data_IF_327238975800
#
_entry.id   IF_327238975800
#
_cell.length_a   1.000
_cell.length_b   1.000
_cell.length_c   1.000
_cell.angle_alpha   90.00
_cell.angle_beta   90.00
_cell.angle_gamma   90.00
#
_symmetry.space_group_name_H-M   'P 1'
#
loop_
_entity.id
_entity.type
_entity.pdbx_description
1 polymer ?
#
# COMPACT_ATOMS: atom_id res chain seq x y z
N UNK A 1 -8.90 -15.91 27.91
CA UNK A 1 -10.22 -15.42 28.45
C UNK A 1 -11.46 -15.48 27.22
N UNK A 2 -11.04 -15.05 26.06
CA UNK A 2 -11.96 -14.91 25.21
C UNK A 2 -12.48 -16.79 24.53
N UNK A 3 -11.30 -17.01 24.49
CA UNK A 3 -11.38 -18.75 24.18
C UNK A 3 -12.40 -19.42 25.30
N UNK A 4 -11.85 -19.43 26.59
CA UNK A 4 -12.66 -20.22 27.34
C UNK A 4 -14.19 -19.84 27.00
N UNK A 5 -14.78 -18.21 27.15
CA UNK A 5 -15.93 -18.23 27.09
C UNK A 5 -16.74 -19.31 25.64
N UNK A 6 -15.61 -19.53 24.20
CA UNK A 6 -16.21 -19.93 23.28
C UNK A 6 -16.13 -21.31 23.55
N UNK A 7 -15.48 -21.70 24.29
CA UNK A 7 -15.17 -23.39 24.76
C UNK A 7 -16.13 -24.08 24.77
N UNK A 8 -16.66 -25.04 24.07
CA UNK A 8 -17.95 -25.73 24.20
C UNK A 8 -19.14 -25.26 23.11
N UNK A 9 -19.34 -23.87 22.76
CA UNK A 9 -20.00 -23.24 22.00
C UNK A 9 -19.95 -23.51 20.60
N UNK A 10 -18.39 -23.79 19.81
CA UNK A 10 -17.35 -23.31 18.51
C UNK A 10 -16.80 -24.64 18.41
N UNK A 11 -16.80 -25.08 16.98
CA UNK A 11 -15.99 -25.82 17.40
C UNK A 11 -14.43 -25.77 17.13
N UNK A 12 -14.14 -24.26 16.23
CA UNK A 12 -13.26 -23.83 16.06
C UNK A 12 -13.64 -22.16 16.86
N UNK A 13 -12.23 -21.42 17.14
CA UNK A 13 -12.44 -20.18 16.96
C UNK A 13 -10.51 -19.40 16.99
N UNK A 14 -10.29 -18.53 16.47
CA UNK A 14 -8.81 -17.76 16.79
C UNK A 14 -9.19 -16.45 16.79
N UNK A 15 -8.59 -15.67 17.85
CA UNK A 15 -8.47 -14.47 18.58
C UNK A 15 -6.88 -13.66 17.99
N UNK A 16 -7.37 -13.01 17.69
CA UNK A 16 -6.13 -12.04 17.23
C UNK A 16 -6.58 -10.51 17.63
N UNK A 17 -5.59 -10.15 18.75
CA UNK A 17 -5.23 -8.79 18.80
C UNK A 17 -4.30 -8.08 18.96
N UNK A 18 -4.63 -7.15 18.84
CA UNK A 18 -3.56 -5.61 17.54
C UNK A 18 -3.53 -4.55 18.93
N UNK A 19 -2.26 -4.31 19.46
CA UNK A 19 -2.27 -3.02 20.09
C UNK A 19 -1.05 -1.84 19.07
N UNK A 20 -1.72 -0.89 18.51
CA UNK A 20 -0.60 0.25 17.74
C UNK A 20 -0.42 1.55 18.77
N UNK A 21 0.43 1.63 19.05
CA UNK A 21 0.97 2.69 19.89
C UNK A 21 1.23 3.50 18.79
N UNK A 22 0.78 5.08 18.67
CA UNK A 22 1.06 6.33 17.30
C UNK A 22 1.57 7.16 18.20
N UNK A 23 2.38 7.70 17.62
CA UNK A 23 3.37 9.02 17.86
C UNK A 23 3.52 9.84 16.26
N UNK A 24 2.28 10.68 16.75
CA UNK A 24 2.54 11.67 15.23
C UNK A 24 3.11 13.49 15.41
N UNK A 25 4.35 13.74 15.10
CA UNK A 25 4.16 14.70 14.67
C UNK A 25 3.85 15.44 13.17
N UNK A 26 2.60 16.69 13.36
CA UNK A 26 2.01 17.43 12.24
C UNK A 26 2.88 19.01 12.54
N UNK A 27 3.29 19.37 11.44
CA UNK A 27 4.19 20.42 10.78
C UNK A 27 3.48 21.50 9.91
N UNK A 28 3.11 22.91 10.06
CA UNK A 28 2.59 23.60 9.21
C UNK A 28 3.70 25.36 8.89
N UNK A 29 3.66 25.32 7.79
CA UNK A 29 4.41 26.61 8.14
C UNK A 29 5.84 26.45 8.37
N UNK A 30 6.26 25.45 8.10
CA UNK A 30 8.20 24.96 8.45
C UNK A 30 7.94 24.82 9.92
N UNK A 31 6.97 24.96 11.03
CA UNK A 31 7.03 25.01 12.16
C UNK A 31 6.00 23.82 12.76
N UNK A 32 6.76 22.90 13.62
CA UNK A 32 5.86 21.86 14.26
C UNK A 32 4.48 22.68 15.56
N UNK A 33 3.09 22.13 14.86
CA UNK A 33 1.62 22.65 15.07
C UNK A 33 1.38 21.55 16.33
N UNK A 34 1.52 20.39 15.85
CA UNK A 34 1.50 19.39 17.10
C UNK A 34 2.13 17.94 17.55
N UNK A 35 2.28 17.41 18.27
CA UNK A 35 2.37 16.30 18.43
C UNK A 35 2.01 15.50 19.78
N UNK A 36 1.05 14.77 18.65
CA UNK A 36 0.07 13.88 19.25
C UNK A 36 0.54 12.08 19.58
N UNK A 37 0.11 11.40 20.67
CA UNK A 37 0.12 10.21 20.92
C UNK A 37 -1.21 9.36 21.40
N UNK A 38 -1.44 8.44 20.90
CA UNK A 38 -2.33 7.44 21.08
C UNK A 38 -2.29 5.78 20.51
N UNK A 39 -3.36 5.17 21.53
CA UNK A 39 -3.20 3.84 21.39
C UNK A 39 -4.22 3.13 20.79
N UNK A 40 -3.87 2.89 19.74
CA UNK A 40 -5.58 1.93 19.10
C UNK A 40 -5.38 0.82 19.32
N UNK A 41 -6.18 -0.05 20.06
CA UNK A 41 -6.52 -1.68 20.18
C UNK A 41 -7.66 -2.00 19.02
N UNK A 42 -7.57 -3.22 18.92
CA UNK A 42 -8.09 -4.06 17.70
C UNK A 42 -8.68 -5.84 18.36
N UNK A 43 -9.71 -6.07 18.61
CA UNK A 43 -9.61 -7.45 18.84
C UNK A 43 -10.44 -8.16 17.51
N UNK A 44 -9.59 -9.06 17.41
CA UNK A 44 -10.66 -10.60 16.00
C UNK A 44 -10.73 -11.21 16.73
N UNK A 45 -11.84 -11.91 15.91
CA UNK A 45 -12.61 -12.95 16.82
C UNK A 45 -13.37 -13.69 15.66
N UNK A 46 -12.74 -14.95 14.96
CA UNK A 46 -13.45 -16.21 14.11
C UNK A 46 -13.69 -17.06 14.82
N UNK A 47 -15.40 -17.68 14.89
CA UNK A 47 -15.55 -18.78 14.95
C UNK A 47 -16.27 -19.33 13.89
N UNK A 48 -16.04 -20.93 14.07
CA UNK A 48 -16.47 -22.00 13.48
C UNK A 48 -17.58 -22.55 14.08
N UNK A 49 -18.39 -23.22 13.35
CA UNK A 49 -19.20 -24.71 14.11
C UNK A 49 -20.17 -25.21 12.62
N UNK A 50 -19.77 -26.59 12.64
CA UNK A 50 -20.33 -27.33 11.37
C UNK A 50 -20.18 -26.53 10.18
N UNK A 51 -19.23 -25.71 9.68
CA UNK A 51 -18.73 -25.66 8.44
C UNK A 51 -19.28 -24.28 8.53
N UNK A 52 -19.94 -23.73 9.55
CA UNK A 52 -20.32 -22.24 9.22
C UNK A 52 -19.29 -21.32 10.12
N UNK A 53 -19.37 -20.24 9.55
CA UNK A 53 -18.35 -19.40 10.05
C UNK A 53 -18.76 -18.19 9.99
N UNK A 54 -18.27 -17.13 11.01
CA UNK A 54 -18.33 -15.83 11.27
C UNK A 54 -17.36 -14.90 11.44
N UNK A 55 -17.14 -13.99 11.77
CA UNK A 55 -15.57 -13.29 12.48
C UNK A 55 -16.07 -11.65 12.78
N UNK A 56 -16.06 -11.26 13.32
CA UNK A 56 -16.11 -9.87 14.24
C UNK A 56 -15.11 -9.07 14.66
N UNK A 57 -15.01 -8.14 14.39
CA UNK A 57 -13.69 -7.07 14.67
C UNK A 57 -14.42 -6.19 15.66
N UNK A 58 -13.50 -5.79 16.62
CA UNK A 58 -14.11 -5.10 17.71
C UNK A 58 -13.06 -3.86 17.85
N UNK A 59 -13.24 -2.57 17.85
CA UNK A 59 -12.03 -1.58 18.50
C UNK A 59 -12.58 -1.30 20.57
N UNK A 60 -10.96 -1.84 20.79
CA UNK A 60 -10.55 -1.89 22.45
C UNK A 60 -10.49 -3.28 22.57
N UNK A 61 -10.82 -3.80 23.91
CA UNK A 61 -11.19 -5.12 25.07
C UNK A 61 -12.63 -5.34 23.82
N UNK A 62 -13.07 -6.49 23.83
CA UNK A 62 -14.42 -6.62 23.66
C UNK A 62 -15.24 -7.22 24.56
N UNK A 63 -15.95 -6.47 24.90
CA UNK A 63 -17.57 -6.84 26.25
C UNK A 63 -17.48 -8.13 25.57
N UNK A 64 -18.08 -8.82 27.30
CA UNK A 64 -18.75 -10.76 26.31
C UNK A 64 -19.68 -10.60 25.47
N UNK A 65 -20.55 -9.06 25.55
CA UNK A 65 -21.97 -9.15 24.48
C UNK A 65 -21.11 -9.32 23.25
N UNK A 66 -19.73 -8.74 22.82
CA UNK A 66 -19.45 -8.76 21.05
C UNK A 66 -18.59 -9.89 20.86
N UNK A 67 -18.28 -11.13 21.84
CA UNK A 67 -17.97 -12.17 22.28
C UNK A 67 -19.22 -13.03 21.57
N UNK A 68 -20.54 -12.94 22.23
CA UNK A 68 -21.73 -13.49 22.01
C UNK A 68 -22.13 -12.93 20.69
N UNK A 69 -22.15 -11.73 20.26
CA UNK A 69 -22.65 -11.24 19.19
C UNK A 69 -22.01 -12.43 17.98
N UNK A 70 -20.42 -12.58 18.00
CA UNK A 70 -20.24 -13.59 17.26
C UNK A 70 -20.86 -14.74 17.06
N UNK A 71 -20.74 -15.48 18.10
CA UNK A 71 -22.14 -17.01 18.29
C UNK A 71 -23.46 -17.00 17.78
N UNK A 72 -24.10 -15.88 17.99
CA UNK A 72 -25.32 -15.58 17.60
C UNK A 72 -25.30 -15.74 16.19
N UNK A 73 -24.27 -14.70 15.53
CA UNK A 73 -23.94 -14.62 13.91
C UNK A 73 -23.71 -16.05 13.56
N UNK A 74 -22.88 -16.83 13.69
CA UNK A 74 -22.35 -18.36 13.50
C UNK A 74 -24.08 -18.91 13.50
N UNK A 75 -24.97 -18.69 14.17
CA UNK A 75 -26.30 -19.58 14.52
C UNK A 75 -26.99 -19.91 13.23
N UNK A 76 -27.26 -18.50 13.05
CA UNK A 76 -27.62 -17.94 11.52
C UNK A 76 -26.82 -18.27 10.43
N UNK A 77 -26.13 -18.25 10.26
CA UNK A 77 -25.59 -18.68 9.59
C UNK A 77 -25.55 -19.25 8.58
N UNK A 78 -25.44 -19.50 6.98
CA UNK A 78 -25.31 -20.91 5.99
C UNK A 78 -24.14 -21.56 5.91
N UNK A 79 -23.84 -22.52 6.01
CA UNK A 79 -23.01 -23.32 5.84
C UNK A 79 -21.70 -22.48 4.66
N UNK A 80 -20.57 -22.74 5.22
CA UNK A 80 -19.68 -21.70 4.24
C UNK A 80 -18.93 -22.93 3.64
N UNK A 81 -19.20 -23.18 2.02
CA UNK A 81 -18.70 -24.18 1.00
C UNK A 81 -17.13 -23.96 1.13
N UNK A 82 -16.61 -22.80 1.59
CA UNK A 82 -15.31 -22.33 1.28
C UNK A 82 -14.69 -23.03 3.06
N UNK A 83 -15.34 -23.20 3.46
CA UNK A 83 -14.46 -23.66 4.85
C UNK A 83 -13.81 -24.52 5.47
N UNK A 84 -11.95 -23.85 4.99
CA UNK A 84 -10.93 -24.88 5.93
C UNK A 84 -10.57 -24.80 7.56
N UNK A 85 -10.72 -25.55 8.11
CA UNK A 85 -10.11 -25.37 9.81
C UNK A 85 -9.12 -25.23 9.40
N UNK A 86 -9.00 -24.69 10.73
CA UNK A 86 -7.73 -24.05 11.38
C UNK A 86 -7.02 -24.82 11.83
N UNK A 87 -5.58 -24.53 11.40
CA UNK A 87 -4.23 -25.68 11.47
C UNK A 87 -3.22 -25.36 10.47
N UNK A 88 -2.08 -25.80 11.09
CA UNK A 88 -0.79 -25.35 10.27
C UNK A 88 0.10 -25.36 12.03
N UNK A 89 1.60 -24.60 11.57
CA UNK A 89 2.14 -24.48 12.57
C UNK A 89 1.89 -22.95 13.63
N UNK A 90 2.22 -23.26 14.48
CA UNK A 90 1.93 -22.16 15.59
C UNK A 90 2.50 -20.97 14.62
N UNK A 91 2.11 -19.52 15.08
CA UNK A 91 2.93 -18.81 14.57
C UNK A 91 4.00 -18.41 15.32
N UNK A 92 5.07 -17.63 14.73
CA UNK A 92 6.41 -17.50 15.69
C UNK A 92 6.21 -16.40 16.32
N UNK A 93 7.09 -16.27 17.51
CA UNK A 93 7.02 -15.00 18.24
C UNK A 93 8.50 -14.05 17.99
N UNK A 94 8.20 -12.36 18.00
CA UNK A 94 9.48 -11.77 17.65
C UNK A 94 8.79 -10.59 18.28
N UNK A 95 10.02 -9.94 18.81
CA UNK A 95 9.37 -8.56 19.71
C UNK A 95 10.67 -7.67 18.90
N UNK A 96 10.44 -6.44 18.76
CA UNK A 96 10.94 -5.43 18.34
C UNK A 96 10.89 -4.27 19.64
N UNK A 97 11.63 -3.51 20.15
CA UNK A 97 12.03 -2.78 21.21
C UNK A 97 10.90 -1.65 20.59
N UNK A 98 10.13 -0.83 21.09
CA UNK A 98 9.65 0.56 20.63
C UNK A 98 11.09 1.56 20.07
N UNK A 99 10.87 2.22 18.76
CA UNK A 99 11.63 3.41 18.83
C UNK A 99 11.24 4.81 19.85
N UNK A 100 12.23 5.60 19.74
CA UNK A 100 12.60 7.02 20.69
C UNK A 100 11.21 7.67 19.82
N UNK A 101 10.57 7.79 20.34
CA UNK A 101 9.35 9.09 19.78
C UNK A 101 10.01 10.71 19.54
N UNK A 102 10.76 10.66 20.51
CA UNK A 102 11.35 12.12 20.88
C UNK A 102 12.28 12.67 19.61
N UNK A 103 12.77 11.94 18.91
CA UNK A 103 13.40 12.26 17.63
C UNK A 103 12.97 12.72 16.46
N UNK A 104 11.38 12.74 16.79
CA UNK A 104 10.05 13.03 15.54
C UNK A 104 10.39 14.11 15.19
N UNK A 105 10.68 15.75 16.20
CA UNK A 105 10.65 16.73 15.79
C UNK A 105 11.90 17.23 14.72
N UNK A 106 12.92 16.00 14.95
CA UNK A 106 13.88 16.25 14.20
C UNK A 106 14.06 15.98 12.87
N UNK A 107 13.08 14.88 12.70
CA UNK A 107 12.81 14.65 11.61
C UNK A 107 12.52 15.66 10.83
N UNK A 108 11.38 16.72 11.12
CA UNK A 108 10.89 17.57 10.73
C UNK A 108 11.78 18.79 10.47
N UNK A 109 12.60 19.16 11.36
CA UNK A 109 13.44 19.97 11.19
C UNK A 109 14.65 19.65 10.21
N UNK A 110 14.86 18.79 9.90
CA UNK A 110 16.00 18.36 8.75
C UNK A 110 15.14 18.25 7.48
N UNK A 111 13.89 17.78 7.38
CA UNK A 111 13.58 18.15 6.18
C UNK A 111 13.11 19.32 6.02
N UNK A 112 12.59 20.05 6.59
CA UNK A 112 12.18 21.56 6.26
C UNK A 112 13.69 22.57 5.76
N UNK A 113 14.26 21.70 6.79
CA UNK A 113 15.77 22.66 6.65
C UNK A 113 16.71 22.12 4.83
N UNK A 114 15.95 21.33 4.48
CA UNK A 114 16.69 20.55 3.03
C UNK A 114 15.48 21.58 1.78
N UNK A 115 14.67 22.04 2.41
CA UNK A 115 13.85 22.57 1.50
C UNK A 115 14.08 24.03 1.12
N UNK A 116 14.73 24.30 0.62
CA UNK A 116 15.99 25.18 0.30
C UNK A 116 14.69 26.15 -0.88
N UNK A 117 14.57 27.17 -1.15
CA UNK A 117 13.81 27.84 -1.80
C UNK A 117 12.50 27.76 -2.09
N UNK A 118 11.74 27.11 -0.82
CA UNK A 118 10.15 27.13 -0.73
C UNK A 118 9.83 28.01 0.03
N UNK A 119 9.03 28.21 0.47
CA UNK A 119 8.12 29.60 0.95
C UNK A 119 7.75 28.66 1.87
N UNK A 120 6.75 27.87 2.19
CA UNK A 120 6.87 26.34 3.55
C UNK A 120 6.86 25.54 3.01
N UNK A 121 6.23 24.79 4.06
CA UNK A 121 6.23 23.09 4.00
C UNK A 121 5.71 22.93 5.11
N UNK A 122 4.13 21.98 4.90
CA UNK A 122 3.25 21.10 6.03
C UNK A 122 3.42 19.47 6.05
N UNK A 123 3.07 19.03 6.53
CA UNK A 123 3.13 17.37 6.74
C UNK A 123 3.02 16.63 7.74
N UNK A 124 3.19 15.64 7.96
CA UNK A 124 3.55 14.75 8.97
C UNK A 124 4.33 13.79 9.08
N UNK A 125 5.28 13.40 9.89
CA UNK A 125 5.47 12.61 10.81
C UNK A 125 5.25 11.09 12.02
N UNK A 126 4.90 9.85 11.31
CA UNK A 126 4.40 8.92 12.28
C UNK A 126 4.86 7.79 12.43
N UNK A 127 5.01 7.58 12.88
CA UNK A 127 5.75 6.33 14.24
C UNK A 127 4.84 5.29 14.72
N UNK A 128 5.02 4.67 14.17
CA UNK A 128 4.10 3.14 15.38
C UNK A 128 4.70 1.97 15.40
N UNK A 129 4.48 1.94 16.94
CA UNK A 129 4.97 0.53 17.56
C UNK A 129 3.50 -0.91 17.39
N UNK A 130 3.77 -1.35 16.46
CA UNK A 130 2.32 -2.50 16.56
C UNK A 130 2.93 -4.04 17.08
N UNK A 131 1.77 -4.06 18.06
CA UNK A 131 1.74 -5.15 18.69
C UNK A 131 1.23 -6.17 18.39
N UNK A 132 1.13 -7.49 17.99
CA UNK A 132 -0.37 -8.38 17.45
C UNK A 132 0.12 -9.62 18.08
N UNK A 133 -0.85 -10.57 19.41
CA UNK A 133 -1.23 -11.97 19.60
C UNK A 133 -1.71 -12.68 19.00
N UNK A 134 -1.63 -13.88 19.11
CA UNK A 134 -2.97 -14.51 18.44
C UNK A 134 -3.15 -15.55 19.23
N UNK A 135 -3.96 -16.36 19.43
CA UNK A 135 -4.83 -17.78 19.87
C UNK A 135 -5.44 -18.57 19.38
N UNK A 136 -5.65 -19.97 19.13
CA UNK A 136 -7.03 -20.40 18.69
C UNK A 136 -7.31 -21.71 19.33
N UNK A 137 -7.82 -22.51 19.03
CA UNK A 137 -8.71 -23.47 19.97
C UNK A 137 -8.02 -24.69 19.82
N UNK A 138 -7.01 -24.63 18.42
CA UNK A 138 -6.09 -25.62 18.28
C UNK A 138 -5.07 -25.65 19.11
N UNK A 139 -4.61 -24.70 20.13
CA UNK A 139 -3.71 -24.28 20.91
C UNK A 139 -2.61 -23.81 20.44
N UNK A 140 -2.46 -23.24 19.44
CA UNK A 140 -1.91 -22.34 18.43
C UNK A 140 -1.67 -20.60 19.06
N UNK A 141 -0.80 -20.58 19.58
CA UNK A 141 -0.29 -18.89 19.86
C UNK A 141 0.80 -18.50 19.24
N UNK A 142 1.14 -17.10 19.38
CA UNK A 142 2.22 -16.86 18.96
C UNK A 142 1.98 -14.82 19.31
N UNK A 143 3.04 -14.21 18.99
CA UNK A 143 2.77 -12.53 19.26
C UNK A 143 4.31 -11.96 18.41
N UNK A 144 3.63 -11.02 17.95
CA UNK A 144 4.99 -9.92 17.44
C UNK A 144 4.48 -8.42 18.18
N UNK A 145 5.82 -7.90 17.76
CA UNK A 145 6.00 -6.63 17.84
C UNK A 145 7.11 -5.90 17.01
N UNK A 146 6.48 -4.97 15.99
CA UNK A 146 7.09 -4.40 14.83
C UNK A 146 7.01 -2.50 14.94
N UNK A 147 8.33 -2.09 14.38
CA UNK A 147 7.84 -0.61 14.35
C UNK A 147 7.23 0.15 12.79
N UNK A 148 6.92 1.36 12.96
CA UNK A 148 6.66 1.44 11.33
C UNK A 148 7.22 2.99 11.36
N UNK A 149 8.02 3.97 10.74
CA UNK A 149 7.87 4.69 10.47
C UNK A 149 7.72 5.52 8.76
N UNK A 150 6.79 6.22 9.04
CA UNK A 150 6.71 7.20 7.71
C UNK A 150 6.63 8.68 7.54
N UNK A 151 7.73 9.43 6.61
CA UNK A 151 7.07 11.02 7.13
C UNK A 151 6.32 11.13 5.16
N UNK A 152 5.33 12.10 5.50
CA UNK A 152 5.06 12.54 3.98
C UNK A 152 5.41 14.35 4.37
N UNK A 153 5.65 14.80 3.49
CA UNK A 153 5.79 16.44 3.17
C UNK A 153 5.54 17.00 1.73
N UNK A 154 4.74 17.92 1.99
CA UNK A 154 4.23 19.11 0.95
C UNK A 154 5.11 20.87 1.17
N UNK A 155 5.44 20.78 0.29
CA UNK A 155 6.19 22.72 0.13
C UNK A 155 5.00 22.99 -1.19
N UNK A 156 5.59 24.34 -0.71
CA UNK A 156 5.00 25.61 -1.71
C UNK A 156 5.73 26.23 -1.96
N UNK A 157 5.28 26.84 -3.35
CA UNK A 157 5.92 27.60 -4.02
C UNK A 157 5.14 28.58 -4.98
N UNK A 158 4.41 29.71 -4.20
CA UNK A 158 3.58 30.71 -5.15
C UNK A 158 2.59 29.50 -4.67
N UNK A 159 1.26 29.77 -6.05
CA UNK A 159 0.51 28.52 -6.36
C UNK A 159 0.78 26.98 -6.84
N UNK A 160 2.18 26.49 -6.95
CA UNK A 160 2.75 25.53 -6.89
C UNK A 160 3.11 24.73 -5.43
N UNK A 161 2.66 23.12 -5.60
CA UNK A 161 3.24 22.75 -4.46
C UNK A 161 3.87 21.18 -4.91
N UNK A 162 4.40 20.59 -4.11
CA UNK A 162 5.18 19.50 -4.28
C UNK A 162 4.85 18.52 -3.19
N UNK A 163 4.76 16.94 -3.34
CA UNK A 163 4.67 16.18 -2.29
C UNK A 163 5.32 15.07 -2.15
N UNK A 164 6.46 14.73 -1.39
CA UNK A 164 7.44 13.88 -1.36
C UNK A 164 7.21 13.14 0.03
N UNK A 165 7.36 11.69 0.18
CA UNK A 165 7.18 10.70 0.94
C UNK A 165 8.12 9.41 1.35
N UNK A 166 8.34 9.23 2.03
CA UNK A 166 9.69 8.40 2.77
C UNK A 166 8.71 7.18 3.66
N UNK A 167 9.19 5.87 3.96
CA UNK A 167 8.90 4.74 4.50
C UNK A 167 9.88 3.53 5.15
N UNK A 168 9.78 3.36 6.46
CA UNK A 168 10.90 2.50 6.74
C UNK A 168 10.27 1.93 8.36
N UNK A 169 10.80 0.62 8.33
CA UNK A 169 10.75 0.06 9.74
C UNK A 169 11.29 0.61 10.55
N UNK A 170 12.61 1.57 11.05
CA UNK A 170 13.48 2.35 11.61
C UNK A 170 13.42 4.02 11.27
N UNK A 171 13.49 4.54 12.24
CA UNK A 171 13.57 5.99 12.34
C UNK A 171 15.00 6.41 11.30
N UNK A 172 15.59 5.62 11.84
CA UNK A 172 17.60 5.12 10.98
C UNK A 172 17.27 4.92 9.77
N UNK A 173 16.21 4.07 8.92
CA UNK A 173 16.35 4.18 7.98
C UNK A 173 15.59 4.96 6.94
N UNK A 174 15.04 6.22 7.01
CA UNK A 174 14.33 6.89 6.48
C UNK A 174 15.39 8.53 6.16
N UNK A 175 15.70 8.43 4.83
CA UNK A 175 16.28 9.68 4.42
C UNK A 175 15.46 10.96 4.53
N UNK A 176 14.66 11.57 5.45
CA UNK A 176 14.29 12.85 5.64
C UNK A 176 14.45 14.25 4.96
N UNK A 177 15.81 13.97 4.90
CA UNK A 177 16.20 15.08 4.29
C UNK A 177 15.94 15.08 2.46
N UNK A 178 16.13 13.96 1.90
CA UNK A 178 15.63 13.98 0.50
C UNK A 178 14.46 14.51 0.31
N UNK A 179 13.26 14.30 0.92
CA UNK A 179 11.87 14.85 1.12
C UNK A 179 12.05 16.56 0.76
N UNK A 180 12.87 17.47 1.61
CA UNK A 180 12.71 18.75 1.18
C UNK A 180 13.97 18.74 0.00
N UNK A 181 14.43 18.74 -0.37
CA UNK A 181 15.27 18.34 -1.49
C UNK A 181 14.75 18.11 -2.87
N UNK A 182 14.09 17.17 -2.64
CA UNK A 182 13.05 16.63 -4.08
C UNK A 182 11.63 17.83 -4.51
N UNK A 183 11.26 18.13 -3.75
CA UNK A 183 10.34 19.24 -2.97
C UNK A 183 10.97 20.49 -4.19
N UNK A 184 11.77 20.62 -3.53
CA UNK A 184 12.57 22.09 -3.64
C UNK A 184 12.82 22.21 -5.28
N UNK A 185 13.70 21.05 -5.66
CA UNK A 185 14.45 20.80 -7.23
C UNK A 185 13.23 20.88 -7.60
N UNK A 186 11.67 20.16 -7.41
CA UNK A 186 10.49 20.39 -8.73
C UNK A 186 9.64 21.16 -8.48
N UNK A 187 9.82 22.21 -7.41
CA UNK A 187 9.25 23.73 -7.38
C UNK A 187 10.35 24.50 -8.15
N UNK A 188 11.20 24.30 -8.22
CA UNK A 188 12.42 25.19 -9.04
C UNK A 188 11.99 24.86 -10.45
N UNK A 189 11.72 23.71 -10.84
CA UNK A 189 11.92 23.27 -12.46
C UNK A 189 10.34 23.79 -12.91
N UNK A 190 9.49 23.84 -11.77
CA UNK A 190 8.07 24.58 -12.29
C UNK A 190 8.11 26.24 -12.50
N UNK A 191 8.60 26.74 -11.53
CA UNK A 191 8.72 27.97 -11.35
C UNK A 191 9.15 28.72 -13.08
N UNK A 192 7.85 29.82 -13.24
CA UNK A 192 8.03 31.03 -14.02
C UNK A 192 7.34 29.95 -15.73
N UNK A 193 6.83 28.85 -15.64
CA UNK A 193 6.51 27.98 -15.63
C UNK A 193 5.15 28.13 -16.85
N UNK A 194 4.62 28.22 -18.12
CA UNK A 194 3.38 28.76 -18.30
C UNK A 194 2.23 27.61 -18.15
N UNK A 195 0.69 28.28 -17.53
CA UNK A 195 0.23 27.09 -17.02
C UNK A 195 -0.64 27.02 -18.39
N UNK A 196 -1.22 25.53 -18.28
CA UNK A 196 -1.61 25.55 -19.55
C UNK A 196 -2.87 23.86 -19.04
N UNK A 197 -3.88 23.90 -19.75
CA UNK A 197 -5.08 23.02 -19.90
C UNK A 197 -4.66 21.83 -21.01
N UNK A 198 -5.15 20.82 -20.92
CA UNK A 198 -4.90 19.55 -21.69
C UNK A 198 -6.59 19.33 -22.31
N UNK A 199 -7.10 19.27 -23.16
CA UNK A 199 -8.22 18.49 -23.59
C UNK A 199 -7.80 16.88 -23.48
N UNK A 200 -9.03 16.14 -23.68
CA UNK A 200 -8.57 14.60 -23.56
C UNK A 200 -7.82 14.01 -24.73
N UNK A 201 -7.00 13.73 -24.21
CA UNK A 201 -5.86 12.71 -25.24
C UNK A 201 -5.32 11.19 -24.38
N UNK A 202 -4.61 10.81 -25.38
CA UNK A 202 -3.50 9.82 -25.15
C UNK A 202 -2.33 9.95 -25.05
N UNK A 203 -1.45 9.89 -24.47
CA UNK A 203 0.02 10.37 -24.27
C UNK A 203 1.01 9.67 -23.62
N UNK A 204 2.23 9.80 -23.27
CA UNK A 204 3.25 9.04 -22.68
C UNK A 204 3.55 9.55 -21.46
N UNK A 205 3.12 9.43 -20.58
CA UNK A 205 3.50 9.52 -19.04
C UNK A 205 4.51 9.57 -18.33
N UNK A 206 5.53 10.03 -17.44
CA UNK A 206 6.63 10.36 -16.41
C UNK A 206 5.70 10.12 -15.33
N UNK A 207 5.53 8.65 -14.62
CA UNK A 207 4.75 8.79 -13.53
C UNK A 207 6.14 8.80 -12.15
N UNK A 208 5.58 9.35 -11.38
CA UNK A 208 6.65 9.54 -9.72
C UNK A 208 6.33 7.61 -9.16
N UNK A 209 7.35 7.70 -8.38
CA UNK A 209 7.08 6.05 -7.48
C UNK A 209 5.78 6.64 -6.82
N UNK A 210 5.05 7.36 -6.15
CA UNK A 210 3.71 7.69 -5.58
C UNK A 210 2.78 7.46 -6.31
N UNK A 211 3.04 7.66 -7.77
CA UNK A 211 2.00 7.46 -8.50
C UNK A 211 1.71 6.10 -9.14
N UNK A 212 3.20 5.73 -9.43
CA UNK A 212 2.67 4.55 -10.21
C UNK A 212 2.91 3.25 -9.11
N UNK A 213 3.22 3.57 -7.87
CA UNK A 213 2.92 2.35 -6.87
C UNK A 213 1.30 2.54 -6.46
N UNK A 214 0.92 3.85 -6.45
CA UNK A 214 -0.37 3.03 -6.11
C UNK A 214 -1.17 2.46 -7.22
N UNK A 215 -1.30 2.86 -8.50
CA UNK A 215 -1.77 1.94 -9.63
C UNK A 215 -1.40 0.74 -9.74
N UNK A 216 0.00 0.52 -9.16
CA UNK A 216 0.14 -0.96 -9.23
C UNK A 216 -0.31 -1.75 -8.20
N UNK A 217 -0.63 -0.95 -7.27
CA UNK A 217 -1.06 -1.50 -5.94
C UNK A 217 -2.31 -1.70 -5.84
N UNK A 218 -3.14 -0.54 -6.43
CA UNK A 218 -4.61 -0.73 -6.74
C UNK A 218 -4.74 -2.72 -7.93
N UNK A 219 -3.81 -2.35 -8.77
CA UNK A 219 -3.75 -3.84 -9.84
C UNK A 219 -3.22 -4.96 -9.25
N UNK A 220 -2.43 -4.65 -7.96
CA UNK A 220 -2.43 -6.30 -7.03
C UNK A 220 -3.40 -6.71 -6.35
N UNK A 221 -3.94 -5.34 -5.40
CA UNK A 221 -5.09 -5.66 -4.69
C UNK A 221 -6.68 -6.27 -4.98
N UNK A 222 -6.93 -5.80 -6.29
CA UNK A 222 -7.78 -6.50 -7.13
C UNK A 222 -7.81 -7.29 -7.80
N UNK A 223 -6.88 -7.53 -8.40
CA UNK A 223 -6.83 -8.66 -9.79
C UNK A 223 -6.32 -9.79 -9.03
N UNK A 224 -4.98 -9.40 -8.17
CA UNK A 224 -4.24 -10.83 -7.76
C UNK A 224 -5.18 -11.30 -6.55
N UNK A 225 -6.17 -10.79 -6.10
CA UNK A 225 -6.42 -11.30 -4.55
C UNK A 225 -7.62 -12.28 -5.11
N UNK A 226 -6.90 -13.55 -4.52
CA UNK A 226 -7.84 -15.28 -4.56
C UNK A 226 -9.74 -14.91 -4.24
N UNK A 227 -10.27 -14.19 -3.35
CA UNK A 227 -11.59 -13.66 -3.29
C UNK A 227 -12.31 -13.57 -4.41
N UNK A 228 -11.75 -12.03 -5.32
CA UNK A 228 -12.32 -11.19 -6.58
C UNK A 228 -11.97 -12.13 -7.90
N UNK A 229 -10.82 -13.05 -7.76
CA UNK A 229 -10.95 -14.26 -8.51
C UNK A 229 -11.92 -15.50 -8.24
N UNK A 230 -12.66 -15.92 -7.30
CA UNK A 230 -13.76 -16.39 -7.15
C UNK A 230 -14.82 -15.84 -6.82
N UNK A 231 -14.99 -14.54 -6.68
CA UNK A 231 -16.17 -13.28 -7.11
C UNK A 231 -16.74 -13.31 -8.40
N UNK A 232 -15.40 -13.72 -9.69
CA UNK A 232 -15.51 -13.32 -10.78
C UNK A 232 -15.13 -11.75 -11.29
N UNK A 233 -14.95 -11.18 -10.00
CA UNK A 233 -14.29 -9.59 -10.32
C UNK A 233 -13.05 -9.35 -10.23
N UNK A 234 -12.04 -10.44 -10.42
CA UNK A 234 -10.90 -10.03 -11.21
C UNK A 234 -11.12 -9.68 -12.57
N UNK A 235 -9.51 -9.16 -12.76
CA UNK A 235 -9.07 -9.35 -14.22
C UNK A 235 -8.55 -10.80 -14.44
N UNK A 236 -8.19 -11.48 -13.52
CA UNK A 236 -7.38 -12.84 -13.81
C UNK A 236 -8.42 -13.88 -13.10
N UNK A 237 -8.26 -15.20 -13.71
CA UNK A 237 -7.90 -16.41 -13.21
C UNK A 237 -7.37 -16.77 -12.91
N UNK A 238 -7.18 -18.25 -12.39
CA UNK A 238 -6.17 -19.21 -11.90
C UNK A 238 -5.33 -19.93 -13.04
N UNK A 239 -6.42 -20.11 -14.13
CA UNK A 239 -5.35 -20.31 -15.88
C UNK A 239 -4.68 -19.39 -16.39
N UNK A 240 -5.03 -17.95 -16.16
CA UNK A 240 -4.16 -17.26 -16.49
C UNK A 240 -2.62 -16.88 -16.24
N UNK A 241 -2.70 -17.73 -15.22
CA UNK A 241 -1.39 -18.24 -14.39
C UNK A 241 0.23 -18.50 -15.38
N UNK A 242 1.17 -18.19 -16.00
CA UNK A 242 2.07 -18.35 -16.88
C UNK A 242 1.90 -17.28 -18.09
N UNK A 243 0.64 -16.44 -18.54
CA UNK A 243 0.05 -15.90 -19.30
C UNK A 243 0.96 -14.24 -19.43
N UNK A 244 1.29 -13.82 -20.50
CA UNK A 244 1.81 -12.46 -20.67
C UNK A 244 0.60 -11.43 -20.52
N UNK A 245 0.94 -11.01 -19.33
CA UNK A 245 -1.15 -10.33 -18.75
C UNK A 245 -0.81 -8.54 -18.08
N UNK A 246 0.99 -8.12 -18.78
CA UNK A 246 1.81 -7.18 -18.07
C UNK A 246 3.19 -7.01 -19.19
N UNK A 247 3.94 -5.75 -19.56
CA UNK A 247 4.51 -5.30 -19.84
C UNK A 247 5.75 -6.25 -19.58
N UNK A 248 6.60 -7.01 -20.72
CA UNK A 248 7.76 -7.97 -19.78
C UNK A 248 8.99 -6.93 -18.58
N UNK A 249 8.82 -5.30 -18.50
CA UNK A 249 9.83 -4.60 -17.77
C UNK A 249 9.22 -5.12 -16.28
N UNK A 250 8.00 -4.97 -16.27
CA UNK A 250 7.36 -5.46 -15.17
C UNK A 250 7.22 -6.31 -14.21
N UNK A 251 8.21 -6.36 -13.19
CA UNK A 251 8.16 -7.58 -11.82
C UNK A 251 7.96 -6.76 -10.96
N UNK A 252 6.45 -7.66 -10.12
CA UNK A 252 6.10 -6.74 -8.83
C UNK A 252 5.60 -8.18 -8.23
N UNK A 253 6.23 -8.06 -6.82
CA UNK A 253 5.85 -8.77 -5.67
C UNK A 253 5.15 -8.41 -4.56
N UNK A 254 4.26 -9.24 -3.41
CA UNK A 254 4.63 -8.82 -2.47
C UNK A 254 5.47 -9.44 -1.17
N UNK A 255 5.85 -8.15 -0.54
CA UNK A 255 6.91 -8.10 0.81
C UNK A 255 6.79 -8.44 1.70
N UNK A 256 5.86 -8.52 2.41
CA UNK A 256 5.11 -8.58 3.60
C UNK A 256 5.95 -9.32 4.52
N UNK A 257 6.17 -10.76 4.12
CA UNK A 257 7.54 -11.76 4.39
C UNK A 257 9.13 -10.78 4.97
N UNK A 258 9.15 -9.78 4.40
CA UNK A 258 10.57 -8.90 4.27
C UNK A 258 10.64 -8.22 5.71
N UNK A 259 11.73 -8.54 6.33
CA UNK A 259 11.45 -7.61 7.57
C UNK A 259 12.00 -6.03 7.54
N UNK A 260 11.84 -5.86 6.53
CA UNK A 260 13.02 -4.43 6.11
C UNK A 260 12.01 -3.65 5.28
N UNK A 261 10.95 -4.12 5.06
CA UNK A 261 9.57 -3.60 4.48
C UNK A 261 9.03 -3.39 5.72
N UNK A 262 8.28 -1.94 5.22
CA UNK A 262 7.31 -0.82 6.38
C UNK A 262 6.29 -1.78 6.79
N UNK A 263 5.60 -2.67 5.14
CA UNK A 263 4.27 -3.40 5.81
C UNK A 263 4.81 -5.06 5.74
N UNK A 264 5.70 -5.11 6.90
CA UNK A 264 6.24 -6.30 7.38
C UNK A 264 5.42 -7.05 8.37
N UNK A 265 4.77 -8.12 8.35
CA UNK A 265 4.00 -8.87 8.86
C UNK A 265 4.17 -10.14 9.15
N UNK A 266 4.79 -10.91 10.42
CA UNK A 266 5.24 -11.98 10.89
C UNK A 266 4.35 -12.83 10.89
N UNK A 267 2.62 -13.02 10.77
CA UNK A 267 1.70 -13.81 10.14
C UNK A 267 0.55 -12.72 10.46
N UNK A 268 -0.13 -12.78 9.84
CA UNK A 268 -1.62 -12.62 8.97
C UNK A 268 -2.57 -13.00 10.58
N UNK A 269 -3.77 -12.63 10.06
CA UNK A 269 -5.25 -13.04 11.02
C UNK A 269 -5.18 -14.03 11.52
N UNK A 270 -4.84 -15.28 10.66
CA UNK A 270 -5.18 -16.73 10.36
C UNK A 270 -3.75 -17.04 11.41
N UNK A 271 -3.07 -16.56 11.32
CA UNK A 271 -1.80 -16.91 11.75
C UNK A 271 -0.71 -17.58 11.06
N UNK A 272 -1.43 -17.43 9.89
CA UNK A 272 -0.16 -17.89 8.67
C UNK A 272 0.63 -16.90 8.26
N UNK A 273 2.08 -17.12 8.29
CA UNK A 273 3.19 -16.11 7.94
C UNK A 273 3.29 -16.27 6.48
N UNK A 274 3.10 -14.70 6.11
CA UNK A 274 3.14 -14.51 4.64
C UNK A 274 4.21 -15.12 4.16
N UNK A 275 4.35 -15.28 3.06
CA UNK A 275 5.25 -16.07 1.48
C UNK A 275 5.07 -15.11 0.78
N UNK A 276 6.97 -14.95 -0.15
CA UNK A 276 7.05 -14.39 -0.91
C UNK A 276 5.84 -14.79 -2.11
N UNK A 277 5.19 -13.45 -2.83
CA UNK A 277 4.10 -14.08 -3.85
C UNK A 277 4.86 -12.98 -4.98
N UNK A 278 5.47 -13.49 -6.13
CA UNK A 278 5.15 -12.97 -7.63
C UNK A 278 3.90 -12.64 -7.91
N UNK A 279 3.35 -11.54 -8.07
CA UNK A 279 2.37 -11.23 -8.95
C UNK A 279 2.87 -10.88 -10.43
N UNK A 280 3.47 -10.28 -10.81
CA UNK A 280 4.10 -10.19 -12.31
C UNK A 280 5.49 -10.43 -12.21
N UNK A 281 5.90 -11.32 -13.29
CA UNK A 281 7.24 -12.00 -13.35
C UNK A 281 7.71 -11.89 -14.47
N UNK A 282 8.36 -10.98 -14.76
CA UNK A 282 8.80 -10.45 -16.21
C UNK A 282 7.41 -10.18 -16.94
N UNK A 283 6.58 -9.24 -16.40
CA UNK A 283 5.05 -9.37 -17.71
C UNK A 283 4.46 -10.75 -17.17
N UNK A 284 4.52 -11.76 -17.26
CA UNK A 284 3.77 -12.63 -16.91
C UNK A 284 3.08 -13.01 -15.18
N UNK A 285 1.74 -13.04 -15.59
CA UNK A 285 1.38 -13.48 -14.32
C UNK A 285 1.83 -14.83 -13.42
N UNK A 286 2.59 -14.58 -12.36
CA UNK A 286 2.96 -15.57 -11.62
C UNK A 286 2.30 -16.11 -10.38
N UNK A 287 1.58 -15.29 -9.95
CA UNK A 287 1.05 -15.82 -8.42
C UNK A 287 -0.41 -14.99 -8.02
N UNK A 288 -1.15 -15.51 -7.10
CA UNK A 288 -2.36 -14.68 -6.03
C UNK A 288 -1.89 -14.75 -5.06
N UNK A 289 -2.59 -13.68 -4.41
CA UNK A 289 -2.58 -13.24 -2.67
C UNK A 289 -3.82 -14.31 -2.55
N UNK A 290 -3.42 -15.37 -1.29
CA UNK A 290 -4.81 -15.98 -0.57
C UNK A 290 -4.75 -16.19 0.93
N UNK A 291 -5.99 -16.06 1.28
CA UNK A 291 -6.07 -16.76 2.41
C UNK A 291 -6.37 -17.79 2.23
N UNK A 292 -6.67 -19.28 3.84
CA UNK A 292 -6.80 -20.63 3.61
C UNK A 292 -8.22 -21.00 2.58
N UNK A 293 -9.03 -20.09 3.13
CA UNK A 293 -10.42 -20.43 2.21
C UNK A 293 -10.28 -19.97 0.80
N UNK A 294 -9.47 -19.31 0.20
CA UNK A 294 -9.24 -18.92 -1.11
C UNK A 294 -8.66 -19.32 -1.97
N UNK A 295 -7.15 -19.87 -0.95
CA UNK A 295 -5.98 -20.85 -1.32
C UNK A 295 -7.09 -22.45 -1.63
N UNK A 296 -7.86 -23.23 -0.48
CA UNK A 296 -8.50 -24.14 -0.94
C UNK A 296 -9.53 -23.71 -2.18
N UNK A 297 -10.49 -23.47 -1.92
CA UNK A 297 -11.20 -22.83 -3.15
C UNK A 297 -10.98 -23.20 -4.80
N UNK A 298 -9.45 -22.14 -4.85
CA UNK A 298 -8.72 -22.43 -6.04
C UNK A 298 -7.92 -23.47 -6.59
N UNK A 299 -7.72 -24.47 -5.11
CA UNK A 299 -6.66 -25.88 -5.01
C UNK A 299 -5.23 -25.39 -4.74
N UNK A 300 -5.12 -24.10 -4.19
CA UNK A 300 -3.34 -23.52 -4.06
C UNK A 300 -3.45 -23.29 -2.84
N UNK A 301 -2.29 -23.15 -2.75
CA UNK A 301 -1.55 -22.92 -1.06
C UNK A 301 -1.80 -22.00 -0.53
N UNK A 302 -2.35 -21.51 1.15
CA UNK A 302 -2.40 -20.34 1.30
C UNK A 302 -0.56 -19.13 1.19
N UNK A 303 -1.06 -17.97 1.35
CA UNK A 303 -0.01 -16.46 0.97
C UNK A 303 0.11 -16.26 2.13
N UNK A 304 -0.56 -16.47 3.70
CA UNK A 304 -0.32 -15.18 4.52
C UNK A 304 -0.71 -13.94 4.13
N UNK A 305 -1.84 -13.79 3.35
CA UNK A 305 -2.39 -12.75 2.97
C UNK A 305 -3.67 -12.22 3.57
N UNK A 306 -3.88 -12.76 5.00
CA UNK A 306 -5.43 -12.19 5.70
C UNK A 306 -4.89 -11.20 6.37
N UNK A 307 -4.41 -9.73 5.50
CA UNK A 307 -4.05 -9.11 6.23
C UNK A 307 -4.29 -7.50 7.38
N UNK A 308 -5.90 -7.44 6.97
CA UNK A 308 -6.77 -6.51 7.75
C UNK A 308 -8.50 -7.19 7.68
N UNK A 309 -8.20 -8.37 7.02
CA UNK A 309 -9.61 -8.95 6.27
C UNK A 309 -9.48 -10.47 6.76
N UNK A 310 -10.28 -11.42 7.15
CA UNK A 310 -10.10 -12.80 6.95
C UNK A 310 -10.85 -13.26 5.66
N UNK A 311 -11.54 -12.73 5.40
CA UNK A 311 -12.25 -12.79 3.54
C UNK A 311 -12.03 -12.76 2.74
N UNK A 312 -11.35 -11.34 2.51
CA UNK A 312 -10.39 -10.60 1.40
C UNK A 312 -8.98 -10.72 1.65
N UNK A 313 -7.78 -11.39 0.72
CA UNK A 313 -6.66 -11.35 0.72
C UNK A 313 -6.54 -10.04 0.25
N UNK A 314 -4.94 -8.89 1.03
CA UNK A 314 -4.83 -7.57 0.50
C UNK A 314 -2.98 -7.80 0.55
N UNK A 315 -2.31 -7.25 -0.60
CA UNK A 315 -0.89 -6.73 0.01
C UNK A 315 -0.54 -6.56 0.91
N UNK A 316 0.30 -6.48 1.75
CA UNK A 316 0.70 -6.00 2.89
C UNK A 316 2.10 -5.12 2.88
N UNK A 317 2.93 -4.95 1.32
CA UNK A 317 4.14 -4.61 1.02
C UNK A 317 4.19 -4.97 -0.69
N UNK A 318 3.61 -3.74 -1.24
CA UNK A 318 4.17 -3.75 -2.58
C UNK A 318 5.80 -3.86 -3.15
N UNK A 319 6.23 -4.74 -4.14
CA UNK A 319 7.87 -4.52 -4.66
C UNK A 319 7.68 -4.80 -5.96
N UNK A 320 8.13 -3.40 -6.50
CA UNK A 320 8.44 -3.39 -7.86
C UNK A 320 9.66 -3.20 -8.17
N UNK A 321 10.02 -4.34 -8.92
CA UNK A 321 11.34 -4.62 -9.11
C UNK A 321 12.15 -3.13 -10.29
N UNK A 322 13.15 -2.44 -9.45
CA UNK A 322 13.79 -1.30 -10.41
C UNK A 322 14.05 -1.90 -11.92
N UNK A 323 14.56 -1.14 -12.95
CA UNK A 323 14.99 -1.14 -14.44
C UNK A 323 16.14 -0.57 -14.51
N UNK A 324 16.47 -0.10 -15.49
CA UNK A 324 17.91 0.34 -15.84
C UNK A 324 17.97 1.94 -16.21
N UNK A 325 16.68 2.77 -16.48
CA UNK A 325 16.33 3.93 -16.45
C UNK A 325 17.45 4.62 -15.41
N UNK A 326 16.68 6.20 -15.69
CA UNK A 326 18.09 6.70 -14.58
C UNK A 326 17.12 7.20 -13.70
N UNK A 327 17.64 7.54 -12.34
CA UNK A 327 17.08 7.89 -11.39
C UNK A 327 16.88 9.36 -10.98
N UNK A 328 17.43 10.27 -11.65
CA UNK A 328 17.24 12.14 -11.56
C UNK A 328 16.14 12.07 -12.67
N UNK A 329 15.25 12.97 -12.09
CA UNK A 329 14.41 13.46 -12.86
C UNK A 329 14.41 14.46 -14.35
N UNK A 330 15.63 15.25 -14.48
CA UNK A 330 16.12 15.79 -15.36
C UNK A 330 16.02 14.80 -16.57
N UNK A 331 16.63 13.37 -16.35
CA UNK A 331 17.05 12.53 -17.20
C UNK A 331 15.94 11.76 -17.90
N UNK A 332 15.21 11.55 -16.45
CA UNK A 332 13.63 10.56 -17.09
C UNK A 332 12.67 11.37 -17.86
N UNK A 333 12.83 13.42 -17.87
CA UNK A 333 12.41 13.93 -18.92
C UNK A 333 12.85 14.12 -19.70
N UNK A 334 14.14 13.77 -20.06
CA UNK A 334 15.14 13.36 -21.52
C UNK A 334 14.35 12.45 -22.27
N UNK A 335 14.32 11.24 -21.03
CA UNK A 335 14.11 9.57 -22.10
C UNK A 335 12.61 10.03 -22.17
N UNK A 336 11.34 10.65 -21.30
CA UNK A 336 9.92 10.80 -22.11
C UNK A 336 9.79 11.41 -23.21
N UNK A 337 10.82 12.48 -23.57
CA UNK A 337 10.77 13.21 -25.06
C UNK A 337 9.72 14.48 -24.91
N UNK A 338 8.88 13.64 -25.05
CA UNK A 338 7.65 14.07 -25.47
C UNK A 338 6.04 13.71 -24.57
N UNK A 339 5.44 14.26 -23.55
CA UNK A 339 4.22 13.79 -22.59
C UNK A 339 4.05 14.34 -21.68
N UNK A 340 3.77 13.91 -20.27
CA UNK A 340 3.87 14.70 -19.24
C UNK A 340 4.51 13.67 -18.41
N UNK A 341 4.82 14.41 -17.51
CA UNK A 341 5.17 13.97 -15.87
C UNK A 341 4.04 14.24 -14.55
N UNK A 342 3.60 13.39 -14.03
CA UNK A 342 2.62 13.67 -13.21
C UNK A 342 3.62 12.76 -11.46
N UNK A 343 3.73 13.83 -10.55
CA UNK A 343 4.20 13.77 -9.62
C UNK A 343 3.17 13.20 -8.21
N UNK A 344 2.24 13.36 -8.54
CA UNK A 344 1.45 12.96 -7.40
C UNK A 344 -0.10 13.07 -7.61
N UNK A 345 -0.71 11.64 -7.11
CA UNK A 345 -2.21 11.41 -7.47
C UNK A 345 -3.16 11.23 -6.01
N UNK A 346 -4.61 11.74 -5.95
CA UNK A 346 -5.20 11.14 -5.09
C UNK A 346 -6.98 11.20 -5.14
N UNK A 347 -7.30 10.12 -4.97
CA UNK A 347 -8.68 9.96 -5.27
C UNK A 347 -9.03 9.01 -6.50
N UNK A 348 -8.30 7.96 -6.45
CA UNK A 348 -8.36 6.75 -7.67
C UNK A 348 -9.85 6.27 -6.92
N UNK A 349 -10.67 6.21 -8.30
CA UNK A 349 -12.20 5.66 -8.24
C UNK A 349 -11.96 4.74 -9.76
N UNK A 350 -12.68 3.64 -9.41
CA UNK A 350 -13.12 2.66 -10.42
C UNK A 350 -14.54 2.45 -10.50
N UNK A 351 -14.63 3.00 -12.66
CA UNK A 351 -15.75 2.57 -12.69
C UNK A 351 -15.97 1.07 -13.09
N UNK A 352 -15.48 0.43 -12.96
CA UNK A 352 -14.90 -1.16 -13.41
C UNK A 352 -13.97 -1.80 -12.76
N UNK A 353 -14.03 -2.69 -11.94
CA UNK A 353 -12.54 -3.10 -10.98
C UNK A 353 -12.31 -4.23 -11.87
N UNK A 354 -13.09 -4.91 -12.68
CA UNK A 354 -12.68 -6.28 -13.40
C UNK A 354 -11.95 -5.92 -14.60
N UNK A 355 -12.27 -4.96 -15.76
CA UNK A 355 -12.01 -3.81 -16.56
C UNK A 355 -10.91 -3.16 -16.02
N UNK A 356 -10.84 -2.56 -14.90
CA UNK A 356 -9.89 -1.71 -14.04
C UNK A 356 -10.11 -0.29 -15.00
N UNK A 357 -11.11 -0.21 -15.28
CA UNK A 357 -11.40 1.17 -16.16
C UNK A 357 -11.17 2.19 -14.37
N UNK A 358 -10.50 2.93 -14.17
CA UNK A 358 -10.57 4.25 -13.32
C UNK A 358 -10.24 5.49 -14.11
N UNK A 359 -10.43 6.14 -12.77
CA UNK A 359 -10.08 7.66 -13.02
C UNK A 359 -9.13 8.37 -11.50
N UNK A 360 -8.35 8.75 -11.56
CA UNK A 360 -7.34 9.31 -10.92
C UNK A 360 -6.90 10.81 -10.69
N UNK A 361 -6.67 11.82 -9.76
CA UNK A 361 -7.05 12.80 -9.98
C UNK A 361 -5.22 13.50 -9.46
N UNK A 362 -4.66 14.14 -10.59
CA UNK A 362 -3.38 14.16 -10.73
C UNK A 362 -2.89 15.35 -9.18
N UNK A 363 -2.54 15.56 -8.85
CA UNK A 363 -2.24 16.79 -7.10
C UNK A 363 -0.69 16.83 -7.43
N UNK A 364 -0.07 18.39 -6.78
CA UNK A 364 0.74 19.05 -6.70
C UNK A 364 1.35 19.05 -8.59
N UNK A 365 2.51 19.64 -8.52
CA UNK A 365 3.05 19.68 -9.68
C UNK A 365 2.90 18.71 -10.85
N UNK A 366 2.62 19.04 -12.35
CA UNK A 366 2.00 17.97 -13.47
C UNK A 366 3.23 18.79 -14.36
N UNK A 367 3.91 18.64 -15.01
CA UNK A 367 4.66 19.12 -16.27
C UNK A 367 4.31 18.45 -17.53
N UNK A 368 4.08 19.43 -18.65
CA UNK A 368 4.03 19.22 -19.74
C UNK A 368 5.53 19.21 -20.55
N UNK A 369 5.87 18.13 -21.03
CA UNK A 369 7.45 17.70 -21.32
C UNK A 369 6.93 17.89 -22.72
N UNK A 370 8.24 18.69 -23.57
CA UNK A 370 8.65 18.88 -25.16
C UNK A 370 10.14 18.93 -25.50
N UNK A 371 10.58 17.80 -26.13
CA UNK A 371 12.07 17.96 -26.80
C UNK A 371 13.16 17.98 -25.07
N UNK A 372 12.51 16.42 -24.39
CA UNK A 372 13.09 16.02 -23.28
C UNK A 372 13.31 17.16 -22.50
N UNK A 373 12.10 18.32 -22.26
CA UNK A 373 12.39 19.74 -20.99
C UNK A 373 10.70 20.11 -20.72
N UNK A 374 10.63 20.10 -19.39
CA UNK A 374 9.41 20.63 -18.75
C UNK A 374 9.35 21.71 -19.79
N UNK A 375 7.93 22.54 -20.35
CA UNK A 375 7.55 23.39 -20.96
C UNK A 375 6.36 24.04 -20.37
N UNK A 376 5.32 23.63 -19.44
CA UNK A 376 4.75 24.05 -18.63
C UNK A 376 3.97 22.74 -17.87
N UNK A 377 3.04 24.16 -16.58
CA UNK A 377 2.58 23.68 -15.78
C UNK A 377 1.20 22.85 -15.97
N UNK A 378 0.43 21.88 -16.27
CA UNK A 378 -0.63 20.96 -15.96
C UNK A 378 -1.76 21.39 -15.12
N UNK A 379 -2.44 21.99 -14.77
CA UNK A 379 -3.59 22.14 -13.78
C UNK A 379 -4.56 21.16 -14.11
N UNK A 380 -4.99 20.86 -13.40
CA UNK A 380 -6.02 19.70 -12.70
C UNK A 380 -6.01 18.35 -13.75
N UNK A 381 -4.55 18.57 -14.10
CA UNK A 381 -4.54 17.06 -14.79
C UNK A 381 -5.61 15.69 -13.86
N UNK A 382 -6.12 14.94 -14.58
CA UNK A 382 -6.41 13.22 -14.46
C UNK A 382 -6.09 12.60 -15.11
N UNK A 383 -5.52 11.49 -14.64
CA UNK A 383 -5.20 10.09 -15.27
C UNK A 383 -7.00 9.25 -15.67
N UNK A 384 -7.42 8.95 -16.77
CA UNK A 384 -8.53 8.29 -17.27
C UNK A 384 -8.05 7.64 -18.08
N UNK A 385 -7.94 5.95 -17.82
CA UNK A 385 -7.67 4.80 -18.25
C UNK A 385 -8.20 3.86 -17.59
N UNK A 386 -7.52 2.36 -18.05
CA UNK A 386 -7.56 0.94 -17.57
C UNK A 386 -6.37 0.91 -17.15
N UNK A 387 -6.37 0.20 -15.83
CA UNK A 387 -5.16 -0.22 -15.32
C UNK A 387 -4.53 -1.94 -16.00
N UNK A 388 -5.33 -1.93 -17.05
CA UNK A 388 -4.60 -3.06 -18.18
C UNK A 388 -3.89 -2.44 -18.99
N UNK A 389 -4.29 -1.13 -19.48
CA UNK A 389 -3.72 -0.15 -20.51
C UNK A 389 -2.48 -0.15 -19.82
N UNK A 390 -2.44 0.77 -18.59
CA UNK A 390 -1.43 0.92 -17.73
C UNK A 390 -0.41 0.15 -17.66
N UNK A 391 -0.69 -1.33 -16.82
CA UNK A 391 0.43 -2.53 -17.07
C UNK A 391 1.03 -3.07 -18.38
N UNK A 392 0.39 -3.06 -19.07
CA UNK A 392 0.93 -3.83 -20.52
C UNK A 392 1.44 -2.60 -21.02
N UNK A 393 1.99 -0.95 -20.87
CA UNK A 393 2.09 0.26 -21.79
C UNK A 393 3.85 0.47 -20.81
N UNK A 394 4.16 -0.40 -19.63
CA UNK A 394 5.42 0.13 -19.40
C UNK A 394 6.01 -0.01 -20.06
N UNK A 395 7.42 1.25 -20.56
CA UNK A 395 7.92 1.49 -21.52
C UNK A 395 9.66 1.51 -20.87
N UNK A 396 9.58 2.09 -19.38
CA UNK A 396 11.06 1.99 -18.40
C UNK A 396 10.76 2.59 -17.61
N UNK A 397 11.00 1.19 -16.74
CA UNK A 397 11.62 1.55 -15.09
C UNK A 397 13.08 2.35 -14.62
N UNK A 398 13.23 3.60 -13.35
CA UNK A 398 14.20 3.64 -13.30
C UNK A 398 15.21 3.01 -12.30
N UNK A 399 16.41 2.70 -12.47
CA UNK A 399 17.26 2.08 -11.35
C UNK A 399 17.20 1.96 -9.90
N UNK A 400 16.62 3.01 -9.25
CA UNK A 400 16.23 3.22 -8.30
C UNK A 400 14.98 2.82 -7.94
N UNK A 401 14.42 2.24 -6.95
CA UNK A 401 13.43 2.13 -6.05
C UNK A 401 13.17 2.23 -5.11
N UNK A 402 12.28 2.95 -4.49
CA UNK A 402 12.27 3.83 -2.74
C UNK A 402 11.06 3.24 -2.41
N UNK A 403 10.94 3.14 -0.83
CA UNK A 403 10.34 2.74 -0.12
C UNK A 403 9.56 4.15 0.58
N UNK A 404 7.94 3.44 0.23
CA UNK A 404 7.36 5.18 0.02
C UNK A 404 6.18 4.23 0.67
N UNK A 405 5.06 5.22 1.60
CA UNK A 405 3.99 4.89 1.65
C UNK A 405 2.97 6.28 2.50
N UNK A 406 2.04 6.79 2.49
CA UNK A 406 1.18 8.17 2.81
C UNK A 406 -0.43 7.63 2.72
N UNK A 407 -0.95 8.22 3.24
CA UNK A 407 -2.61 7.92 3.64
C UNK A 407 -3.55 7.35 2.06
N UNK A 408 -3.36 8.00 1.04
CA UNK A 408 -3.80 7.85 0.14
C UNK A 408 -3.30 6.58 -0.38
N UNK A 409 -2.32 5.55 -0.06
CA UNK A 409 -1.65 4.05 -0.72
C UNK A 409 -2.71 3.15 -0.71
N UNK A 410 -2.94 2.32 -1.42
CA UNK A 410 -3.61 1.27 -0.83
C UNK A 410 -3.07 0.05 -0.25
N UNK A 411 -1.42 0.03 -0.23
CA UNK A 411 -0.43 -0.52 0.57
C UNK A 411 0.62 0.32 0.18
N UNK A 412 1.85 0.01 1.25
CA UNK A 412 2.98 0.83 0.93
C UNK A 412 3.93 -0.31 0.18
N UNK A 413 5.08 0.70 -0.46
CA UNK A 413 5.36 -0.06 -1.34
C UNK A 413 7.39 0.31 -1.65
N UNK A 414 7.97 -0.32 -2.64
CA UNK A 414 9.66 -0.32 -3.15
C UNK A 414 8.42 0.39 -4.46
N UNK A 415 8.95 1.39 -5.17
CA UNK A 415 8.33 1.74 -6.25
C UNK A 415 9.63 2.63 -6.84
N UNK A 416 10.26 2.27 -8.33
CA UNK A 416 10.78 3.63 -9.12
C UNK A 416 9.90 4.32 -9.75
N UNK A 417 10.47 5.54 -10.54
CA UNK A 417 9.76 6.17 -11.36
C UNK A 417 9.36 5.16 -12.71
N UNK A 418 8.27 5.93 -13.42
CA UNK A 418 7.91 5.01 -14.64
C UNK A 418 7.74 5.35 -15.69
N UNK A 419 8.00 5.40 -17.01
CA UNK A 419 7.61 6.27 -18.40
C UNK A 419 6.87 4.65 -18.76
N UNK A 420 5.21 5.27 -18.98
CA UNK A 420 4.22 4.26 -19.60
C UNK A 420 3.77 5.13 -20.70
N UNK A 421 2.96 4.08 -21.64
CA UNK A 421 3.18 4.84 -23.28
C UNK A 421 1.76 4.86 -23.14
N UNK A 422 1.02 5.79 -23.75
CA UNK A 422 -0.51 5.56 -24.74
C UNK A 422 -1.60 5.62 -23.44
N UNK A 423 -1.12 6.54 -22.23
CA UNK A 423 -2.26 6.66 -21.43
C UNK A 423 -3.35 7.70 -21.82
N UNK A 424 -4.37 7.32 -21.44
CA UNK A 424 -5.32 8.58 -21.37
C UNK A 424 -5.41 9.49 -19.94
N UNK A 425 -5.72 10.91 -20.91
CA UNK A 425 -5.35 12.37 -19.43
C UNK A 425 -6.31 13.24 -20.16
N UNK A 426 -6.84 14.02 -18.97
CA UNK A 426 -7.45 15.07 -19.62
C UNK A 426 -7.59 16.16 -17.95
N UNK A 427 -7.59 17.80 -18.67
CA UNK A 427 -7.67 18.57 -17.40
C UNK A 427 -9.58 19.34 -17.01
#
# INVERSE_FOLDING_TARGET
MILKILAGRVDEAAVVKTRLLHYMVRFANDEVTAFKHWAAESTFIYVAKSRKTAAVAVTGPPSLEKVEEAVKRLATAPEDPLYVPIGGPSPATRHESPEDFEKLPDLVKTAVDAASGVERSAGVVHLTHAAVSYEDTAGRSGAYSVNRVYMAMRSFLGDLSATSAVAGRRIGDIDVARLGRENAKLLDVAKGLPHVRVEQVRADLLLSPLVFAHLIGEAAGNWASGSEVLAGTSRYTKEDIGREVASRLLTVADAAYDPAAYGHTPFDLEGVPPRPVEIYRGGQLAGLLHTRRTAHALGMEPTGHAMHHYARPWPGHIRIAPGDGPADLEELLRDLRRGYYIHNNWYTRFQNVKTGQFSTVGRDVALEVRDGKPAAVVKYIRIADTLENLVNNVAQLSREARQIYWWDMPAPAHSPYAIVKNIGITT
#
